data_IF_438208799330
#
_entry.id   IF_438208799330
#
_cell.length_a   1.000
_cell.length_b   1.000
_cell.length_c   1.000
_cell.angle_alpha   90.00
_cell.angle_beta   90.00
_cell.angle_gamma   90.00
#
_symmetry.space_group_name_H-M   'P 1'
#
loop_
_entity.id
_entity.type
_entity.pdbx_description
1 polymer ?
#
# COMPACT_ATOMS: atom_id res chain seq x y z
N UNK A 1 -7.67 -12.34 9.59
CA UNK A 1 -6.41 -10.98 10.30
C UNK A 1 -6.92 -10.11 10.52
N UNK A 2 -6.42 -9.91 12.07
CA UNK A 2 -7.44 -8.75 12.90
C UNK A 2 -6.96 -7.48 12.19
N UNK A 3 -7.55 -6.64 11.50
CA UNK A 3 -7.80 -5.38 11.05
C UNK A 3 -7.36 -4.93 12.12
N UNK A 4 -6.57 -3.77 11.97
CA UNK A 4 -6.30 -2.67 12.99
C UNK A 4 -7.20 -1.47 12.81
N UNK A 5 -7.27 -1.07 14.01
CA UNK A 5 -8.68 0.45 14.10
C UNK A 5 -7.90 1.13 13.02
N UNK A 6 -6.63 1.62 12.19
CA UNK A 6 -6.31 2.58 11.54
C UNK A 6 -6.93 1.96 10.21
N UNK A 7 -6.29 0.65 10.26
CA UNK A 7 -6.50 -0.09 8.42
C UNK A 7 -7.86 -0.38 8.64
N UNK A 8 -8.76 -0.39 9.36
CA UNK A 8 -9.83 0.11 9.20
C UNK A 8 -10.90 1.45 8.76
N UNK A 9 -9.92 2.66 9.55
CA UNK A 9 -10.42 3.89 8.84
C UNK A 9 -10.19 4.26 7.87
N UNK A 10 -8.79 3.53 7.43
CA UNK A 10 -8.84 3.58 6.07
C UNK A 10 -9.63 3.13 4.76
N UNK A 11 -9.91 1.61 5.02
CA UNK A 11 -10.97 1.03 4.36
C UNK A 11 -12.51 1.98 4.22
N UNK A 12 -12.64 2.29 5.51
CA UNK A 12 -14.12 3.15 5.52
C UNK A 12 -13.99 4.17 4.93
N UNK A 13 -12.86 5.22 4.85
CA UNK A 13 -12.46 6.15 4.40
C UNK A 13 -13.11 6.44 2.79
N UNK A 14 -12.43 4.99 2.39
CA UNK A 14 -11.86 4.76 0.76
C UNK A 14 -13.08 4.30 0.79
N UNK A 15 -13.89 3.50 1.22
CA UNK A 15 -15.90 3.18 0.88
C UNK A 15 -16.64 4.29 1.02
N UNK A 16 -16.27 5.43 1.53
CA UNK A 16 -17.57 6.21 2.44
C UNK A 16 -16.79 7.21 1.60
N UNK A 17 -16.06 7.72 0.65
CA UNK A 17 -15.79 9.19 -0.08
C UNK A 17 -16.68 9.18 -1.58
N UNK A 18 -16.58 10.35 -1.76
CA UNK A 18 -17.28 10.41 -3.49
C UNK A 18 -16.84 9.98 -4.10
N UNK A 19 -14.94 9.50 -4.27
CA UNK A 19 -13.34 8.94 -4.94
C UNK A 19 -14.01 7.31 -4.68
N UNK A 20 -14.74 6.81 -3.68
CA UNK A 20 -14.37 5.71 -4.05
C UNK A 20 -14.44 4.37 -4.96
N UNK A 21 -15.17 4.94 -5.67
CA UNK A 21 -14.80 3.34 -6.86
C UNK A 21 -13.63 3.88 -7.95
N UNK A 22 -12.55 4.23 -7.37
CA UNK A 22 -11.07 4.44 -7.63
C UNK A 22 -10.28 4.31 -6.44
N UNK A 23 -10.94 3.82 -5.49
CA UNK A 23 -10.40 3.36 -4.45
C UNK A 23 -9.54 2.12 -4.17
N UNK A 24 -8.67 1.37 -3.55
CA UNK A 24 -9.01 0.39 -3.58
C UNK A 24 -7.45 -0.45 -2.39
N UNK A 25 -8.65 -0.49 -1.29
CA UNK A 25 -7.68 -0.99 0.07
C UNK A 25 -7.11 -2.19 0.38
N UNK A 26 -5.93 -2.34 0.68
CA UNK A 26 -5.39 -3.46 2.01
C UNK A 26 -5.45 -4.62 0.08
N UNK A 27 -4.81 -4.50 -1.02
CA UNK A 27 -4.12 -4.82 -1.94
C UNK A 27 -3.17 -5.98 -1.85
N UNK A 28 -3.38 -6.78 -2.57
CA UNK A 28 -2.55 -8.16 -1.94
C UNK A 28 -1.51 -8.67 -3.43
N UNK A 29 -0.46 -8.66 -3.32
CA UNK A 29 0.74 -8.83 -4.16
C UNK A 29 1.15 -10.64 -4.44
N UNK A 30 1.02 -11.29 -4.93
CA UNK A 30 1.46 -12.91 -4.99
C UNK A 30 2.98 -13.18 -5.21
N UNK A 31 3.57 -13.54 -4.06
CA UNK A 31 5.09 -13.52 -4.14
C UNK A 31 4.73 -15.15 -4.31
N UNK A 32 5.06 -16.06 -5.21
CA UNK A 32 4.70 -17.10 -5.29
C UNK A 32 4.01 -17.85 -5.17
N UNK A 33 3.60 -18.25 -3.96
CA UNK A 33 2.47 -18.95 -3.11
C UNK A 33 1.93 -18.13 -2.32
N UNK A 34 2.72 -16.87 -2.08
CA UNK A 34 2.37 -16.56 -0.54
C UNK A 34 1.78 -14.90 -1.14
N UNK A 35 0.14 -14.88 -0.86
CA UNK A 35 0.00 -13.92 -0.36
C UNK A 35 0.79 -12.24 0.14
N UNK A 36 1.56 -11.90 0.03
CA UNK A 36 2.15 -10.79 0.88
C UNK A 36 1.27 -9.16 0.39
N UNK A 37 1.09 -8.53 1.56
CA UNK A 37 0.78 -7.17 1.50
C UNK A 37 1.35 -6.39 0.53
N UNK A 38 0.63 -5.92 -0.29
CA UNK A 38 1.13 -4.84 -1.61
C UNK A 38 1.24 -3.36 -1.01
N UNK A 39 -0.05 -3.07 -0.60
CA UNK A 39 0.24 -1.24 0.50
C UNK A 39 -1.14 -1.29 0.95
N UNK A 40 -1.46 -0.22 2.09
CA UNK A 40 -2.93 -0.30 2.83
C UNK A 40 -3.82 0.29 1.74
N UNK A 41 -3.74 1.41 0.65
CA UNK A 41 -4.25 1.68 -0.30
C UNK A 41 -3.62 2.33 -1.10
N UNK A 42 -4.19 2.25 -2.54
CA UNK A 42 -3.89 2.19 -3.58
C UNK A 42 -5.21 3.26 -4.50
N UNK A 43 -5.01 4.37 -4.70
CA UNK A 43 -5.93 5.01 -5.67
C UNK A 43 -5.61 5.15 -7.09
N UNK A 44 -6.27 4.65 -7.86
CA UNK A 44 -5.72 4.99 -9.37
C UNK A 44 -6.85 5.94 -10.18
N UNK A 45 -6.72 7.02 -10.73
CA UNK A 45 -7.58 7.82 -11.57
C UNK A 45 -6.28 8.02 -12.75
N UNK A 46 -7.48 7.38 -13.88
CA UNK A 46 -6.68 7.70 -15.31
C UNK A 46 -5.25 6.78 -15.29
N UNK A 47 -4.19 7.52 -15.79
CA UNK A 47 -3.07 7.13 -15.74
C UNK A 47 -2.08 7.93 -14.49
N UNK A 48 -2.71 7.95 -13.74
CA UNK A 48 -2.01 8.80 -11.91
C UNK A 48 -2.35 7.31 -11.02
N UNK A 49 -1.40 6.95 -10.66
CA UNK A 49 -1.45 5.72 -9.28
C UNK A 49 -1.26 6.99 -8.30
N UNK A 50 -1.71 6.65 -7.19
CA UNK A 50 -1.37 7.26 -5.37
C UNK A 50 -1.40 5.74 -4.72
N UNK A 51 -0.12 5.57 -4.23
CA UNK A 51 -0.15 4.72 -3.03
C UNK A 51 0.06 5.06 -1.86
N UNK A 52 -0.62 4.40 -0.77
CA UNK A 52 -0.59 5.21 0.50
C UNK A 52 0.07 4.10 0.95
N UNK A 53 0.81 4.40 2.13
CA UNK A 53 0.95 3.70 3.46
C UNK A 53 0.34 4.06 4.97
N UNK A 54 -0.34 3.41 5.48
CA UNK A 54 -1.22 4.24 6.86
C UNK A 54 0.13 3.15 8.21
N UNK A 55 0.28 3.62 9.14
CA UNK A 55 1.35 3.55 10.00
C UNK A 55 1.36 3.61 11.30
N UNK A 56 0.65 3.25 12.02
CA UNK A 56 0.38 3.70 13.75
C UNK A 56 1.24 2.88 14.01
N UNK A 57 2.17 3.63 14.61
CA UNK A 57 3.57 3.03 15.79
C UNK A 57 4.14 3.90 16.43
N UNK A 58 3.68 3.76 17.66
CA UNK A 58 3.70 4.48 19.03
C UNK A 58 5.56 4.61 19.20
N UNK A 59 5.27 5.66 19.70
CA UNK A 59 7.47 6.50 20.06
C UNK A 59 7.37 5.94 21.14
N UNK A 60 8.35 5.42 21.53
CA UNK A 60 9.19 5.14 23.04
C UNK A 60 9.85 6.23 23.23
N UNK A 61 8.82 6.70 23.93
CA UNK A 61 9.41 7.96 25.00
C UNK A 61 9.99 7.93 26.25
N UNK A 62 10.20 6.17 26.57
CA UNK A 62 11.45 5.90 27.45
C UNK A 62 12.77 5.59 27.45
N UNK A 63 13.07 5.35 26.03
CA UNK A 63 14.35 5.18 25.99
C UNK A 63 15.23 6.94 25.55
N UNK A 64 16.40 6.50 25.32
CA UNK A 64 17.09 7.88 25.04
C UNK A 64 16.82 7.92 23.57
N UNK A 65 16.05 9.68 23.08
CA UNK A 65 15.74 9.96 22.52
C UNK A 65 16.57 9.84 20.63
N UNK A 66 17.87 9.79 21.07
CA UNK A 66 18.22 9.94 19.37
C UNK A 66 18.08 8.23 19.09
N UNK A 67 17.86 7.11 19.54
CA UNK A 67 17.83 5.96 20.03
C UNK A 67 15.96 5.43 19.67
N UNK A 68 15.14 5.58 20.44
CA UNK A 68 14.35 6.43 20.05
C UNK A 68 13.44 6.70 18.48
N UNK A 69 14.22 7.83 18.30
CA UNK A 69 14.39 8.60 17.36
C UNK A 69 14.36 7.28 15.61
N UNK A 70 15.62 7.38 15.61
CA UNK A 70 16.03 5.86 15.24
C UNK A 70 15.57 5.06 14.46
N UNK A 71 14.76 4.46 15.87
CA UNK A 71 14.09 3.05 15.73
C UNK A 71 12.68 3.27 15.48
N UNK A 72 11.90 4.59 15.73
CA UNK A 72 10.60 4.60 15.14
C UNK A 72 10.86 5.16 13.87
N UNK A 73 11.72 6.25 12.94
CA UNK A 73 12.15 6.76 12.12
C UNK A 73 11.72 5.65 11.04
N UNK A 74 13.25 4.35 11.30
CA UNK A 74 13.11 3.24 10.25
C UNK A 74 11.58 2.64 10.49
N UNK A 75 11.28 2.33 11.48
CA UNK A 75 10.28 1.38 11.52
C UNK A 75 8.45 2.10 10.36
N UNK A 76 8.49 3.37 10.91
CA UNK A 76 7.07 4.21 10.69
C UNK A 76 7.44 4.93 9.38
N UNK A 77 8.98 4.99 8.71
CA UNK A 77 8.66 5.89 7.78
C UNK A 77 9.74 5.36 6.53
N UNK A 78 10.98 4.55 6.83
CA UNK A 78 11.90 4.34 5.96
C UNK A 78 11.56 2.93 5.28
N UNK A 79 10.66 2.21 6.20
CA UNK A 79 10.21 0.79 6.14
C UNK A 79 9.45 0.95 4.99
N UNK A 80 8.40 1.78 4.80
CA UNK A 80 6.78 2.20 4.55
C UNK A 80 7.55 2.51 2.98
N UNK A 81 8.30 3.62 3.15
CA UNK A 81 8.77 4.17 1.67
C UNK A 81 9.19 3.33 1.01
N UNK A 82 10.54 2.20 1.46
CA UNK A 82 10.53 1.14 0.49
C UNK A 82 10.01 0.12 0.29
N UNK A 83 8.85 -0.37 0.85
CA UNK A 83 7.66 -1.13 0.78
C UNK A 83 6.66 -0.19 -0.89
N UNK A 84 6.35 1.04 -0.73
CA UNK A 84 5.67 1.81 -1.55
C UNK A 84 6.64 1.83 -2.78
N UNK A 85 7.95 2.37 -2.54
CA UNK A 85 8.45 2.82 -3.73
C UNK A 85 8.57 0.57 -4.35
N UNK A 86 9.02 -0.24 -3.88
CA UNK A 86 8.34 -1.45 -4.16
C UNK A 86 7.18 -2.06 -5.46
N UNK A 87 6.42 -1.42 -4.55
CA UNK A 87 4.78 -1.26 -5.22
C UNK A 87 4.74 -0.27 -6.94
N UNK A 88 5.41 1.16 -6.26
CA UNK A 88 5.87 1.52 -7.67
C UNK A 88 6.59 1.15 -8.43
N UNK A 89 7.91 0.33 -8.11
CA UNK A 89 8.51 -0.20 -9.57
C UNK A 89 7.62 -1.97 -9.96
N UNK A 90 6.84 -2.59 -9.05
CA UNK A 90 6.18 -3.70 -9.45
C UNK A 90 5.32 -3.42 -10.53
N UNK A 91 4.18 -2.08 -10.45
CA UNK A 91 3.26 -1.26 -11.44
C UNK A 91 3.79 -0.99 -12.92
N UNK A 92 5.07 -0.35 -12.77
CA UNK A 92 5.79 0.32 -13.57
C UNK A 92 6.46 -0.99 -14.21
N UNK A 93 6.96 -2.15 -13.82
CA UNK A 93 7.16 -2.97 -14.62
C UNK A 93 6.05 -4.22 -15.47
N UNK A 94 4.57 -3.21 -15.41
CA UNK A 94 3.46 -4.23 -15.75
C UNK A 94 3.55 -5.67 -14.90
N UNK A 95 3.75 -5.38 -13.52
CA UNK A 95 3.45 -7.06 -12.66
C UNK A 95 1.99 -6.87 -12.85
N UNK A 96 1.52 -8.48 -12.95
CA UNK A 96 0.14 -8.60 -13.24
C UNK A 96 -0.06 -9.61 -11.86
N UNK A 97 0.28 -9.03 -10.94
CA UNK A 97 -0.09 -10.08 -9.48
C UNK A 97 -0.75 -9.34 -8.35
N UNK A 98 -1.09 -8.67 -8.80
CA UNK A 98 -2.27 -7.29 -7.50
C UNK A 98 -3.29 -8.34 -7.42
N UNK A 99 -3.93 -8.20 -6.35
CA UNK A 99 -5.10 -8.81 -6.24
C UNK A 99 -6.02 -8.19 -4.72
N UNK A 100 -7.26 -8.16 -4.73
CA UNK A 100 -8.31 -7.83 -3.91
C UNK A 100 -8.22 -8.61 -2.66
N UNK A 101 -7.64 -9.50 -2.87
CA UNK A 101 -7.67 -11.19 -1.62
C UNK A 101 -6.30 -11.94 -1.42
N UNK A 102 -6.25 -12.25 -0.32
CA UNK A 102 -4.80 -13.03 -0.30
C UNK A 102 -5.37 -14.45 -0.90
N UNK A 103 -6.45 -14.83 -1.31
CA UNK A 103 -6.49 -16.33 -2.65
C UNK A 103 -6.54 -16.00 -3.87
N UNK A 104 -6.12 -14.50 -4.32
CA UNK A 104 -5.71 -14.59 -5.80
C UNK A 104 -6.87 -14.70 -6.32
N UNK A 105 -8.20 -14.34 -6.16
CA UNK A 105 -9.31 -14.93 -6.92
C UNK A 105 -10.00 -13.55 -7.66
N UNK A 106 -9.92 -12.55 -6.97
CA UNK A 106 -9.95 -11.16 -7.95
C UNK A 106 -8.84 -10.68 -8.38
N UNK A 107 -8.35 -11.10 -9.41
CA UNK A 107 -7.07 -9.61 -10.02
C UNK A 107 -7.64 -8.31 -10.56
N UNK A 108 -6.70 -7.22 -10.21
CA UNK A 108 -7.21 -5.75 -10.26
C UNK A 108 -6.10 -5.33 -11.61
N UNK A 109 -5.53 -6.36 -12.32
CA UNK A 109 -4.72 -6.11 -13.38
C UNK A 109 -5.29 -4.86 -14.47
N UNK A 110 -6.52 -5.37 -14.85
CA UNK A 110 -7.23 -4.50 -15.60
C UNK A 110 -7.55 -2.92 -15.09
N UNK A 111 -7.37 -2.22 -13.68
CA UNK A 111 -7.71 -1.37 -13.29
C UNK A 111 -6.51 -0.29 -13.55
N UNK A 112 -5.29 -1.14 -13.18
CA UNK A 112 -3.95 -0.56 -13.37
C UNK A 112 -3.84 0.21 -14.50
N UNK A 113 -2.97 1.16 -14.99
CA UNK A 113 -2.55 1.65 -16.34
C UNK A 113 -1.66 1.08 -16.98
N UNK A 114 -1.05 0.71 -18.07
CA UNK A 114 -0.28 0.03 -18.67
C UNK A 114 0.89 1.31 -18.35
N UNK A 115 2.24 0.19 -18.23
CA UNK A 115 3.82 0.61 -17.60
C UNK A 115 4.14 1.79 -18.79
N UNK A 116 3.84 1.85 -19.94
CA UNK A 116 4.14 2.88 -21.16
C UNK A 116 3.41 4.17 -20.77
N UNK A 117 2.33 3.99 -19.86
CA UNK A 117 1.10 5.04 -19.70
C UNK A 117 1.60 6.26 -18.33
N UNK A 118 2.53 5.56 -17.64
CA UNK A 118 3.58 5.76 -15.84
C UNK A 118 4.27 6.56 -15.95
N UNK A 119 5.01 6.21 -17.58
CA UNK A 119 6.37 7.00 -18.10
C UNK A 119 6.04 8.41 -17.61
N UNK A 120 6.88 8.98 -16.55
CA UNK A 120 7.04 10.79 -16.63
C UNK A 120 6.70 11.01 -15.18
N UNK A 121 7.98 10.28 -14.43
CA UNK A 121 7.90 11.11 -12.96
C UNK A 121 9.61 9.91 -12.71
#
# INVERSE_FOLDING_TARGET
MAVNESEFFVEQLSKNSFFSPWCFPNLFIKKGNVAAEFCDLVVVFGNVVILFSEKDISFNADAAELVAWKRWFKKSVAKSADQLIGAAKCLRRGSTNVYSDAKFQRSLQSVFPKPEDLAGC
#
